data_IF_420383817427
#
_entry.id   IF_420383817427
#
_cell.length_a   1.000
_cell.length_b   1.000
_cell.length_c   1.000
_cell.angle_alpha   90.00
_cell.angle_beta   90.00
_cell.angle_gamma   90.00
#
_symmetry.space_group_name_H-M   'P 1'
#
loop_
_entity.id
_entity.type
_entity.pdbx_description
1 polymer ?
#
# COMPACT_ATOMS: atom_id res chain seq x y z
N UNK A 1 -21.12 19.00 -2.39
CA UNK A 1 -19.66 19.02 -3.11
C UNK A 1 -18.35 19.90 -2.03
N UNK A 2 -19.22 20.59 -1.47
CA UNK A 2 -17.95 21.71 -0.92
C UNK A 2 -17.21 21.29 0.02
N UNK A 3 -17.96 20.25 1.05
CA UNK A 3 -17.56 19.51 2.48
C UNK A 3 -16.54 18.78 2.37
N UNK A 4 -15.91 17.95 0.90
CA UNK A 4 -14.63 17.55 1.09
C UNK A 4 -13.99 18.31 0.29
N UNK A 5 -13.96 19.75 0.16
CA UNK A 5 -12.64 20.33 -0.62
C UNK A 5 -12.42 20.64 1.17
N UNK A 6 -13.15 21.50 1.63
CA UNK A 6 -12.84 22.21 3.46
C UNK A 6 -12.35 20.82 4.01
N UNK A 7 -12.41 19.63 3.75
CA UNK A 7 -11.48 18.61 4.96
C UNK A 7 -10.06 18.20 3.96
N UNK A 8 -10.05 18.53 2.92
CA UNK A 8 -8.77 18.74 2.24
C UNK A 8 -7.96 20.18 2.24
N UNK A 9 -8.80 21.18 2.73
CA UNK A 9 -8.08 22.14 3.18
C UNK A 9 -7.55 22.22 4.34
N UNK A 10 -8.00 21.55 5.08
CA UNK A 10 -7.92 21.45 6.36
C UNK A 10 -6.62 20.46 6.86
N UNK A 11 -6.20 19.80 6.06
CA UNK A 11 -5.07 18.70 5.80
C UNK A 11 -3.83 19.46 4.92
N UNK A 12 -3.82 20.35 5.17
CA UNK A 12 -2.58 21.71 4.33
C UNK A 12 -1.64 22.08 5.33
N UNK A 13 -2.49 22.32 6.37
CA UNK A 13 -1.13 22.64 7.30
C UNK A 13 -0.55 22.14 8.46
N UNK A 14 -0.72 20.75 8.31
CA UNK A 14 -0.27 19.79 9.17
C UNK A 14 1.26 19.23 8.44
N UNK A 15 2.74 20.03 9.40
CA UNK A 15 3.89 19.91 8.49
C UNK A 15 3.94 18.17 8.28
N UNK A 16 4.06 18.33 6.96
CA UNK A 16 4.58 16.72 6.58
C UNK A 16 6.11 16.82 6.80
N UNK A 17 5.99 16.24 8.38
CA UNK A 17 6.97 15.24 8.37
C UNK A 17 7.60 14.29 8.49
N UNK A 18 8.59 14.10 7.58
CA UNK A 18 9.51 12.85 7.60
C UNK A 18 10.77 13.24 7.97
N UNK A 19 11.09 12.75 8.75
CA UNK A 19 12.32 12.71 9.38
C UNK A 19 13.62 12.14 8.05
N UNK A 20 14.25 13.02 7.52
CA UNK A 20 15.40 12.47 6.85
C UNK A 20 16.94 11.93 7.54
N UNK A 21 17.55 11.17 7.98
CA UNK A 21 18.22 11.70 8.46
C UNK A 21 20.00 11.88 7.99
N UNK A 22 20.66 12.40 8.68
CA UNK A 22 22.15 12.57 8.25
C UNK A 22 22.51 13.44 7.71
N UNK A 23 22.14 15.19 7.71
CA UNK A 23 22.93 16.33 7.38
C UNK A 23 22.38 17.20 8.13
N UNK A 24 23.49 18.39 8.97
CA UNK A 24 23.10 19.79 9.36
C UNK A 24 21.72 19.98 8.42
N UNK A 25 20.82 20.75 9.56
CA UNK A 25 19.39 20.75 8.52
C UNK A 25 19.75 22.46 7.86
N UNK A 26 19.22 22.40 6.49
CA UNK A 26 20.03 23.50 5.26
C UNK A 26 18.71 24.06 5.27
N UNK A 27 18.09 25.08 5.66
CA UNK A 27 17.09 25.65 4.92
C UNK A 27 16.29 25.78 4.10
N UNK A 28 17.80 26.26 3.02
CA UNK A 28 17.28 26.86 1.38
C UNK A 28 17.49 25.28 0.25
N UNK A 29 18.05 24.13 1.11
CA UNK A 29 17.54 22.75 0.39
C UNK A 29 16.08 22.11 0.12
N UNK A 30 15.64 21.86 -0.53
CA UNK A 30 14.50 20.94 -0.96
C UNK A 30 14.66 19.67 0.24
N UNK A 31 13.73 19.10 0.83
CA UNK A 31 13.88 18.05 1.66
C UNK A 31 14.03 16.88 0.66
N UNK A 32 14.67 16.34 0.78
CA UNK A 32 15.40 14.61 -0.26
C UNK A 32 14.17 13.77 0.92
N UNK A 33 13.46 13.00 0.48
CA UNK A 33 13.01 12.03 1.11
C UNK A 33 13.94 11.00 1.43
N UNK A 34 15.30 11.00 2.14
CA UNK A 34 15.71 9.96 2.66
C UNK A 34 14.41 9.06 3.90
N UNK A 35 14.43 7.86 3.33
CA UNK A 35 13.45 7.07 4.11
C UNK A 35 14.39 6.67 5.26
N UNK A 36 13.68 6.11 6.54
CA UNK A 36 13.98 6.05 7.63
C UNK A 36 15.43 5.95 7.37
N UNK A 37 16.49 6.61 7.98
CA UNK A 37 18.05 6.60 7.70
C UNK A 37 18.60 5.50 8.57
N UNK A 38 18.66 4.00 8.19
CA UNK A 38 19.52 3.46 9.03
C UNK A 38 20.77 3.75 8.77
N UNK A 39 21.42 3.95 10.24
CA UNK A 39 22.67 4.29 10.52
C UNK A 39 23.22 3.40 10.06
N UNK A 40 24.25 3.21 8.83
CA UNK A 40 25.59 2.14 8.23
C UNK A 40 26.10 1.33 9.68
N UNK A 41 26.23 2.13 10.59
CA UNK A 41 26.47 1.47 12.08
C UNK A 41 25.76 0.86 12.85
N UNK A 42 24.38 0.72 12.53
CA UNK A 42 23.13 0.05 13.19
C UNK A 42 23.10 -1.10 11.58
N UNK A 43 24.07 -1.21 11.01
CA UNK A 43 23.71 -2.39 9.67
C UNK A 43 24.66 -3.39 9.89
N UNK A 44 24.64 -4.96 10.11
CA UNK A 44 25.57 -5.62 9.68
C UNK A 44 26.22 -6.13 11.88
N UNK A 45 27.43 -7.25 11.66
CA UNK A 45 27.84 -7.12 12.91
C UNK A 45 28.84 -6.71 13.26
N UNK A 46 28.71 -6.08 15.02
CA UNK A 46 29.83 -5.50 15.30
C UNK A 46 31.14 -5.69 15.32
N UNK A 47 31.41 -7.42 15.66
CA UNK A 47 32.53 -8.37 15.39
C UNK A 47 32.37 -9.39 14.81
N UNK A 48 33.18 -10.42 14.66
CA UNK A 48 33.55 -11.40 14.26
C UNK A 48 34.70 -11.92 14.54
N UNK A 49 34.56 -13.40 14.31
CA UNK A 49 35.42 -14.66 15.32
C UNK A 49 36.59 -15.01 14.49
N UNK A 50 37.79 -14.71 14.82
CA UNK A 50 39.10 -14.79 14.00
C UNK A 50 39.11 -16.14 13.42
N UNK A 51 38.34 -17.14 13.26
CA UNK A 51 38.13 -18.42 12.43
C UNK A 51 37.53 -18.36 11.36
N UNK A 52 36.84 -17.25 11.26
CA UNK A 52 35.66 -16.84 10.01
C UNK A 52 34.02 -17.23 9.90
N UNK A 53 33.97 -17.65 11.67
CA UNK A 53 32.43 -18.22 11.72
C UNK A 53 31.63 -17.09 11.73
N UNK A 54 30.37 -17.42 10.66
CA UNK A 54 29.35 -16.33 10.23
C UNK A 54 28.65 -16.17 11.87
N UNK A 55 28.41 -14.95 11.86
CA UNK A 55 27.99 -14.33 12.44
C UNK A 55 26.35 -13.53 12.37
N UNK A 56 25.06 -14.14 12.74
CA UNK A 56 24.14 -13.51 11.99
C UNK A 56 23.32 -12.34 12.53
N UNK A 57 23.79 -11.70 14.09
CA UNK A 57 23.42 -10.79 14.89
C UNK A 57 24.01 -10.60 16.11
N UNK A 58 24.59 -9.29 16.04
CA UNK A 58 25.04 -8.89 17.62
C UNK A 58 24.66 -8.41 18.50
N UNK A 59 23.13 -7.77 18.20
CA UNK A 59 22.59 -7.03 19.64
C UNK A 59 20.96 -7.52 19.32
N UNK A 60 20.67 -7.83 20.42
CA UNK A 60 19.15 -7.92 20.66
C UNK A 60 17.87 -6.77 19.78
N UNK A 61 18.55 -5.61 19.49
CA UNK A 61 17.95 -4.41 19.05
C UNK A 61 17.80 -5.09 17.87
N UNK A 62 19.01 -6.01 16.98
CA UNK A 62 18.96 -5.86 15.64
C UNK A 62 18.05 -7.24 15.34
N UNK A 63 18.03 -8.14 16.05
CA UNK A 63 17.19 -9.20 16.19
C UNK A 63 15.57 -8.92 15.94
N UNK A 64 15.35 -8.18 17.19
CA UNK A 64 14.12 -7.74 17.24
C UNK A 64 13.32 -7.20 16.00
N UNK A 65 14.67 -6.13 15.37
CA UNK A 65 14.00 -5.33 14.17
C UNK A 65 14.06 -6.27 12.81
N UNK A 66 15.18 -7.17 12.74
CA UNK A 66 14.73 -8.31 11.94
C UNK A 66 13.59 -8.91 11.81
N UNK A 67 13.07 -9.70 13.11
CA UNK A 67 11.62 -10.06 13.37
C UNK A 67 10.76 -9.19 12.73
N UNK A 68 10.21 -8.13 12.95
CA UNK A 68 9.71 -6.71 13.00
C UNK A 68 9.39 -6.88 11.55
N UNK A 69 10.80 -7.00 10.74
CA UNK A 69 10.63 -6.49 9.14
C UNK A 69 10.08 -8.19 8.45
N UNK A 70 10.32 -9.27 9.22
CA UNK A 70 9.84 -10.33 8.75
C UNK A 70 8.29 -10.40 8.78
N UNK A 71 7.58 -9.92 10.04
CA UNK A 71 6.20 -9.69 10.05
C UNK A 71 5.78 -9.23 9.24
N UNK A 72 6.00 -7.84 9.04
CA UNK A 72 5.84 -6.77 8.27
C UNK A 72 5.79 -7.53 6.52
N UNK A 73 6.73 -8.00 6.61
CA UNK A 73 6.57 -8.69 5.00
C UNK A 73 5.48 -9.72 5.02
N UNK A 74 5.40 -10.64 6.34
CA UNK A 74 4.17 -11.57 5.91
C UNK A 74 3.25 -10.97 5.65
N UNK A 75 2.83 -9.60 6.85
CA UNK A 75 1.60 -8.87 6.54
C UNK A 75 0.86 -8.34 4.99
N UNK A 76 1.81 -7.67 4.48
CA UNK A 76 2.15 -6.94 3.52
C UNK A 76 1.79 -7.99 2.59
N UNK A 77 2.28 -9.66 2.11
CA UNK A 77 2.18 -10.66 1.51
C UNK A 77 0.89 -11.40 1.39
N UNK A 78 -0.03 -10.79 2.81
CA UNK A 78 -1.30 -11.45 2.95
C UNK A 78 -2.44 -10.34 2.84
N UNK A 79 -2.11 -9.45 2.71
CA UNK A 79 -2.96 -8.56 1.94
C UNK A 79 -2.94 -8.29 0.60
N UNK A 80 -1.85 -8.52 0.21
CA UNK A 80 -2.10 -8.51 -1.53
C UNK A 80 -2.68 -9.59 -1.86
N UNK A 81 -2.86 -10.91 -1.26
CA UNK A 81 -3.19 -12.13 -1.92
C UNK A 81 -4.64 -11.91 -1.32
N UNK A 82 -5.19 -11.03 0.08
CA UNK A 82 -6.74 -10.92 0.05
C UNK A 82 -7.67 -10.21 -1.26
N UNK A 83 -6.85 -9.27 -1.25
CA UNK A 83 -6.90 -8.09 -2.43
C UNK A 83 -7.00 -9.01 -3.42
N UNK A 84 -6.46 -9.16 -3.99
CA UNK A 84 -6.35 -10.36 -5.24
C UNK A 84 -7.50 -11.25 -5.50
N UNK A 85 -7.90 -12.02 -4.40
CA UNK A 85 -8.89 -12.79 -4.26
C UNK A 85 -10.37 -11.57 -3.79
N UNK A 86 -10.10 -10.53 -3.14
CA UNK A 86 -11.97 -9.63 -3.29
C UNK A 86 -11.70 -9.20 -4.66
N UNK A 87 -10.72 -8.77 -5.51
CA UNK A 87 -10.56 -8.35 -6.83
C UNK A 87 -11.36 -9.71 -8.22
N UNK A 88 -11.11 -10.55 -8.04
CA UNK A 88 -11.25 -11.81 -8.47
C UNK A 88 -12.89 -12.05 -8.01
N UNK A 89 -13.31 -11.71 -6.86
CA UNK A 89 -15.03 -12.47 -6.58
C UNK A 89 -15.57 -11.12 -7.15
N UNK A 90 -14.88 -10.02 -7.12
CA UNK A 90 -16.02 -8.66 -7.75
C UNK A 90 -16.10 -8.51 -9.36
N UNK A 91 -15.55 -9.12 -9.98
CA UNK A 91 -14.91 -9.71 -11.56
C UNK A 91 -15.96 -10.30 -11.53
N UNK A 92 -16.22 -11.74 -10.79
CA UNK A 92 -17.20 -12.67 -11.01
C UNK A 92 -18.59 -12.08 -10.81
N UNK A 93 -18.70 -11.87 -9.12
CA UNK A 93 -20.33 -10.32 -9.11
C UNK A 93 -20.81 -9.84 -10.40
N UNK A 94 -20.02 -8.99 -10.58
CA UNK A 94 -20.49 -7.89 -11.86
C UNK A 94 -20.67 -9.04 -12.96
N UNK A 95 -20.34 -9.76 -13.48
CA UNK A 95 -20.43 -10.42 -14.56
C UNK A 95 -21.32 -11.21 -14.34
N UNK A 96 -21.83 -12.10 -13.43
CA UNK A 96 -23.11 -12.77 -12.94
C UNK A 96 -24.17 -11.54 -12.81
N UNK A 97 -24.14 -10.21 -12.22
CA UNK A 97 -25.24 -9.33 -12.10
C UNK A 97 -25.79 -8.86 -14.00
N UNK A 98 -24.41 -9.09 -14.62
CA UNK A 98 -24.37 -8.46 -16.25
C UNK A 98 -25.30 -9.67 -17.40
N UNK A 99 -24.96 -11.06 -16.75
CA UNK A 99 -25.53 -12.26 -17.05
C UNK A 99 -27.33 -11.89 -16.63
N UNK A 100 -27.42 -11.80 -15.26
CA UNK A 100 -28.74 -11.85 -15.02
C UNK A 100 -29.45 -10.68 -15.73
N UNK A 101 -28.82 -9.47 -15.73
CA UNK A 101 -30.31 -8.13 -16.53
C UNK A 101 -30.07 -8.84 -17.62
N UNK A 102 -29.22 -9.16 -19.13
CA UNK A 102 -28.94 -9.73 -20.28
C UNK A 102 -30.64 -10.94 -20.63
N UNK A 103 -30.32 -11.74 -18.99
CA UNK A 103 -31.66 -12.73 -19.06
C UNK A 103 -33.04 -12.51 -18.74
N UNK A 104 -32.93 -11.27 -18.06
CA UNK A 104 -34.34 -10.53 -17.93
C UNK A 104 -34.50 -9.56 -18.92
N UNK A 105 -33.83 -8.77 -19.57
CA UNK A 105 -33.94 -7.97 -21.24
C UNK A 105 -34.77 -9.13 -22.13
N UNK A 106 -33.46 -10.24 -22.18
CA UNK A 106 -34.44 -11.63 -22.99
C UNK A 106 -36.00 -11.83 -22.92
N UNK A 107 -36.43 -12.35 -21.41
CA UNK A 107 -37.46 -12.61 -21.22
C UNK A 107 -38.44 -11.43 -21.08
N UNK A 108 -38.22 -10.20 -21.22
CA UNK A 108 -38.68 -8.99 -20.76
C UNK A 108 -39.89 -9.02 -22.02
N UNK A 109 -40.76 -8.88 -22.63
CA UNK A 109 -41.22 -8.60 -24.13
C UNK A 109 -41.42 -7.01 -23.84
N UNK A 110 -40.96 -7.04 -25.39
CA UNK A 110 -40.67 -5.48 -26.00
C UNK A 110 -42.12 -4.93 -26.09
N UNK A 111 -41.72 -3.41 -25.45
CA UNK A 111 -43.24 -2.80 -25.87
C UNK A 111 -43.20 -2.16 -26.94
N UNK A 112 -44.79 -2.79 -27.60
CA UNK A 112 -45.11 -2.10 -29.03
C UNK A 112 -45.28 -1.12 -28.66
N UNK A 113 -44.27 0.14 -29.36
CA UNK A 113 -44.59 1.34 -28.75
C UNK A 113 -43.84 2.17 -30.09
N UNK A 114 -44.22 2.99 -30.99
CA UNK A 114 -44.37 3.59 -32.11
C UNK A 114 -42.34 3.65 -32.28
N UNK A 115 -42.87 2.41 -33.46
CA UNK A 115 -41.37 2.35 -34.09
C UNK A 115 -41.94 2.60 -35.23
N UNK A 116 -40.81 4.23 -35.84
CA UNK A 116 -41.20 4.78 -36.73
C UNK A 116 -41.10 4.11 -38.16
N UNK A 117 -42.42 4.43 -38.80
CA UNK A 117 -42.65 3.44 -40.05
C UNK A 117 -42.16 4.58 -41.08
N UNK A 118 -40.57 5.01 -41.38
CA UNK A 118 -40.39 5.61 -42.52
C UNK A 118 -39.27 4.60 -43.16
#
# INVERSE_FOLDING_TARGET
MERAFEKLAKLRHLPRARPSRGGRYMDWKPPVYVGPHISPLQRGVDFTFQDGRPIYVTSKVEADRKLEQIELGKTIVKYLADMREMEQMHIAAEARKHAEIAEKQRWTPRSKGTEEIF
#
